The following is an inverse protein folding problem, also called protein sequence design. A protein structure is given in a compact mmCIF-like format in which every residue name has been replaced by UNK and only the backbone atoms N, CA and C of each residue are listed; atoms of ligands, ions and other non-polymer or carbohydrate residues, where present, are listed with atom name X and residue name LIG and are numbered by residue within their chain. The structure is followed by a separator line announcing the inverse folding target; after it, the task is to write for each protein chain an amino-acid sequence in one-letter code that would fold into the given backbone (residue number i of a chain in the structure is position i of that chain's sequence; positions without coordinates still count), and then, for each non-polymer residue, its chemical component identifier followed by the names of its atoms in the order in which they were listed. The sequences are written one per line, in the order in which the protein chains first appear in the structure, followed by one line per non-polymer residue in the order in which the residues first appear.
data_IF_257833026601
#
_entry.id   IF_257833026601
#
_cell.length_a   1.000
_cell.length_b   1.000
_cell.length_c   1.000
_cell.angle_alpha   90.00
_cell.angle_beta   90.00
_cell.angle_gamma   90.00
#
_symmetry.space_group_name_H-M   'P 1'
#
loop_
_entity.id
_entity.type
_entity.pdbx_description
1 polymer ?
#
# COMPACT_ATOMS: atom_id res chain seq x y z
N UNK A 1 1.36 -18.35 1.90
CA UNK A 1 1.06 -16.96 2.81
C UNK A 1 0.88 -16.29 2.06
N UNK A 2 -0.12 -15.44 2.41
CA UNK A 2 -0.76 -14.14 1.25
C UNK A 2 -0.02 -12.86 1.51
N UNK A 3 1.01 -12.70 0.18
CA UNK A 3 1.85 -11.82 -0.16
C UNK A 3 0.77 -10.33 -0.44
N UNK A 4 0.76 -9.21 0.82
CA UNK A 4 -0.33 -8.09 0.82
C UNK A 4 0.35 -7.07 0.39
N UNK A 5 0.16 -6.24 -0.74
CA UNK A 5 0.72 -4.63 -0.67
C UNK A 5 -0.33 -3.50 -0.75
N UNK A 6 0.47 -2.56 0.34
CA UNK A 6 -0.23 -1.44 0.55
C UNK A 6 0.11 -0.61 -0.11
N UNK A 7 -0.56 0.19 -1.03
CA UNK A 7 0.13 1.25 -1.78
C UNK A 7 -1.49 2.69 -1.27
N UNK A 8 -0.23 3.98 -0.56
CA UNK A 8 -2.07 4.75 -0.72
C UNK A 8 -1.23 5.88 0.51
N UNK A 9 -1.94 6.83 1.31
CA UNK A 9 -1.39 7.59 2.16
C UNK A 9 -1.22 7.31 3.50
N UNK A 10 -1.79 8.30 4.12
CA UNK A 10 -1.49 8.28 6.19
C UNK A 10 -2.25 7.34 6.49
N UNK A 11 -3.46 6.96 5.86
CA UNK A 11 -4.21 5.74 6.37
C UNK A 11 -3.72 4.47 6.53
N UNK A 12 -2.34 4.02 5.52
CA UNK A 12 -2.18 3.05 5.82
C UNK A 12 -0.61 3.32 6.31
N UNK A 13 -0.12 4.56 6.28
CA UNK A 13 0.99 4.27 7.53
C UNK A 13 0.71 4.24 9.08
N UNK A 14 -0.98 4.10 9.38
CA UNK A 14 -0.80 3.49 10.68
C UNK A 14 -0.76 2.44 11.29
N UNK A 15 -0.02 2.07 11.99
CA UNK A 15 0.75 0.14 12.55
C UNK A 15 -0.54 -0.22 13.42
N UNK A 16 -1.12 0.35 14.21
CA UNK A 16 -2.70 -0.39 14.29
C UNK A 16 -3.59 -0.61 13.19
N UNK A 17 -3.56 0.21 12.41
CA UNK A 17 -4.94 0.33 11.09
C UNK A 17 -4.91 -1.51 10.66
N UNK A 18 -5.06 -1.23 9.45
CA UNK A 18 -5.43 -2.62 8.24
C UNK A 18 -3.90 -3.08 8.53
N UNK A 19 -3.07 -2.75 8.65
CA UNK A 19 -1.61 -3.53 8.77
C UNK A 19 -1.65 -4.54 9.76
N UNK A 20 -2.39 -4.43 11.12
CA UNK A 20 -1.89 -5.08 12.00
C UNK A 20 -3.77 -6.37 11.94
N UNK A 21 -4.56 -5.51 11.22
CA UNK A 21 -5.44 -6.60 11.15
C UNK A 21 -5.04 -7.72 10.24
N UNK A 22 -4.36 -7.69 8.43
CA UNK A 22 -3.84 -8.27 7.36
C UNK A 22 -2.69 -8.98 8.13
N UNK A 23 -1.95 -8.65 9.02
CA UNK A 23 -0.83 -9.46 9.51
C UNK A 23 -1.69 -11.03 10.71
N UNK A 24 -2.30 -10.45 11.43
CA UNK A 24 -2.97 -11.02 12.50
C UNK A 24 -3.80 -11.84 11.95
N UNK A 25 -4.32 -11.66 10.47
CA UNK A 25 -5.05 -12.74 10.16
C UNK A 25 -3.81 -13.91 8.48
N UNK A 26 -2.72 -13.53 9.11
CA UNK A 26 -1.54 -14.65 8.76
C UNK A 26 -0.71 -13.86 7.41
N UNK A 27 -1.18 -13.05 6.88
CA UNK A 27 -0.86 -12.23 5.51
C UNK A 27 1.01 -11.40 5.73
N UNK A 28 1.58 -11.78 4.67
CA UNK A 28 2.77 -10.99 4.59
C UNK A 28 2.35 -9.73 3.89
N UNK A 29 2.49 -8.50 4.61
CA UNK A 29 2.01 -7.21 4.95
C UNK A 29 3.28 -6.48 4.01
N UNK A 30 3.14 -5.82 2.80
CA UNK A 30 4.12 -5.65 2.59
C UNK A 30 3.67 -3.80 2.24
N UNK A 31 4.04 -2.42 3.14
CA UNK A 31 3.26 -1.30 3.39
C UNK A 31 4.48 -0.22 2.37
N UNK A 32 3.89 -0.22 1.27
CA UNK A 32 5.11 1.04 0.51
C UNK A 32 3.79 2.18 0.36
N UNK A 33 2.89 2.12 1.25
CA UNK A 33 2.74 3.89 0.88
C UNK A 33 2.80 5.02 1.65
N UNK A 34 3.25 6.13 1.32
CA UNK A 34 3.84 7.07 1.59
C UNK A 34 3.29 8.04 2.49
N UNK A 35 2.89 8.85 3.83
CA UNK A 35 2.20 9.66 3.90
C UNK A 35 1.91 11.19 3.34
N UNK A 36 0.88 11.14 3.19
CA UNK A 36 0.10 12.93 2.13
C UNK A 36 0.63 12.84 1.15
N UNK A 37 0.65 11.46 -0.31
CA UNK A 37 1.46 11.73 -1.36
C UNK A 37 0.34 11.50 -2.23
N UNK A 38 0.41 12.35 -3.39
CA UNK A 38 -0.98 12.56 -4.81
C UNK A 38 -0.83 10.91 -5.41
N UNK A 39 -1.87 10.41 -5.76
CA UNK A 39 -1.93 9.33 -6.77
C UNK A 39 -0.62 9.13 -7.53
N UNK A 40 0.02 10.05 -8.38
CA UNK A 40 1.34 10.22 -9.37
C UNK A 40 2.24 9.27 -8.51
N UNK A 41 2.50 9.45 -7.23
CA UNK A 41 3.80 8.90 -6.44
C UNK A 41 3.09 6.92 -5.95
N UNK A 42 2.02 7.15 -6.13
CA UNK A 42 1.49 5.76 -5.57
C UNK A 42 2.28 5.09 -7.37
N UNK A 43 1.82 5.76 -8.37
CA UNK A 43 2.52 4.93 -9.30
C UNK A 43 3.99 4.99 -9.58
N UNK A 44 4.71 5.94 -8.89
CA UNK A 44 6.14 5.62 -8.90
C UNK A 44 6.81 4.90 -7.85
N UNK A 45 5.73 4.62 -6.98
CA UNK A 45 6.13 3.65 -5.86
C UNK A 45 5.99 2.23 -6.42
N UNK A 46 5.26 1.94 -7.38
CA UNK A 46 4.71 0.99 -8.41
C UNK A 46 6.13 0.32 -9.34
N UNK A 47 6.31 1.13 -9.78
CA UNK A 47 7.83 1.43 -10.93
C UNK A 47 9.04 1.09 -10.28
N UNK A 48 9.30 1.84 -8.80
CA UNK A 48 10.46 1.65 -7.99
C UNK A 48 10.48 0.11 -7.47
N UNK A 49 9.28 -0.34 -6.75
CA UNK A 49 9.34 -1.72 -6.64
C UNK A 49 8.28 -2.66 -7.01
N UNK A 50 8.59 -2.64 -8.51
CA UNK A 50 8.04 -3.47 -9.66
C UNK A 50 8.24 -5.17 -9.16
N UNK A 51 9.79 -5.15 -8.26
CA UNK A 51 9.63 -7.02 -8.37
C UNK A 51 8.79 -7.13 -7.03
N UNK A 52 8.65 -6.32 -6.16
CA UNK A 52 7.53 -6.50 -5.01
C UNK A 52 6.24 -6.72 -5.88
N UNK A 53 5.50 -6.01 -6.65
CA UNK A 53 4.72 -5.76 -7.10
C UNK A 53 4.13 -6.70 -8.00
N UNK A 54 4.80 -7.18 -8.66
CA UNK A 54 4.95 -8.69 -9.52
C UNK A 54 4.71 -10.00 -8.86
N UNK A 55 4.97 -10.03 -7.37
CA UNK A 55 5.15 -11.13 -5.87
C UNK A 55 3.85 -10.78 -5.49
N UNK A 56 2.80 -10.03 -5.51
CA UNK A 56 1.69 -9.75 -4.91
C UNK A 56 0.48 -10.75 -5.38
N UNK A 57 -0.26 -11.19 -4.50
CA UNK A 57 -1.55 -11.88 -4.22
C UNK A 57 -2.43 -11.29 -4.31
N UNK A 58 -2.53 -9.88 -3.36
CA UNK A 58 -2.92 -8.93 -3.60
C UNK A 58 -2.61 -7.31 -3.43
N UNK A 59 -3.16 -6.45 -4.34
CA UNK A 59 -2.93 -5.38 -4.38
C UNK A 59 -4.06 -4.29 -3.39
N UNK A 60 -3.68 -3.45 -2.26
CA UNK A 60 -4.94 -2.55 -1.59
C UNK A 60 -4.16 -1.27 -2.09
N UNK A 61 -5.15 -0.18 -3.05
CA UNK A 61 -4.62 0.69 -3.14
C UNK A 61 -5.99 2.13 -2.56
N UNK A 62 -5.19 3.32 -1.97
CA UNK A 62 -6.14 4.26 -1.31
C UNK A 62 -5.86 5.46 -1.92
N UNK A 63 -6.40 6.15 -2.46
CA UNK A 63 -6.47 7.83 -3.03
C UNK A 63 -7.18 8.34 -2.85
N UNK A 64 -7.02 9.90 -1.74
CA UNK A 64 -7.64 10.55 -1.40
C UNK A 64 -7.97 11.46 -2.37
N UNK A 65 -9.10 12.38 -1.83
CA UNK A 65 -9.57 13.33 -3.21
C UNK A 65 -8.34 14.45 -3.35
N UNK A 66 -7.14 14.39 -2.60
CA UNK A 66 -6.13 15.61 -3.01
C UNK A 66 -5.75 15.57 -4.74
N UNK A 67 -6.02 14.38 -5.52
CA UNK A 67 -5.98 14.29 -6.86
C UNK A 67 -7.11 14.83 -7.33
N UNK A 68 -7.61 16.43 -7.16
CA UNK A 68 -7.95 16.99 -7.51
C UNK A 68 -7.59 17.55 -9.14
N UNK A 69 -8.35 17.24 -10.27
CA UNK A 69 -7.90 17.79 -11.39
C UNK A 69 -8.41 19.55 -11.80
#
# INVERSE_FOLDING_TARGET
MTNVVLLGESHFAMKNGIQKGLKDSGCHVLNLSLGATPGIQNLYEIIRNRQIIQKADLIITGSNTHDVA
#
